data_IF_154887780301
#
_entry.id   IF_154887780301
#
_cell.length_a   1.000
_cell.length_b   1.000
_cell.length_c   1.000
_cell.angle_alpha   90.00
_cell.angle_beta   90.00
_cell.angle_gamma   90.00
#
_symmetry.space_group_name_H-M   'P 1'
#
loop_
_entity.id
_entity.type
_entity.pdbx_description
1 polymer ?
#
# COMPACT_ATOMS: atom_id res chain seq x y z
N UNK A 1 -21.84 -1.16 14.69
CA UNK A 1 -20.70 -2.14 13.47
C UNK A 1 -20.88 -1.10 12.40
N UNK A 2 -21.44 -0.55 11.91
CA UNK A 2 -21.12 0.48 10.74
C UNK A 2 -20.78 1.68 11.40
N UNK A 3 -20.94 2.19 12.89
CA UNK A 3 -20.69 3.74 13.37
C UNK A 3 -19.37 3.28 13.90
N UNK A 4 -18.70 2.21 14.00
CA UNK A 4 -17.46 1.80 14.69
C UNK A 4 -16.62 1.63 13.71
N UNK A 5 -16.87 1.57 12.59
CA UNK A 5 -16.58 1.31 10.52
C UNK A 5 -15.70 3.17 11.12
N UNK A 6 -16.56 3.69 11.21
CA UNK A 6 -16.37 5.54 10.41
C UNK A 6 -15.72 5.72 11.51
N UNK A 7 -15.68 5.36 12.94
CA UNK A 7 -14.67 5.85 14.02
C UNK A 7 -13.44 5.66 13.94
N UNK A 8 -13.23 4.26 13.24
CA UNK A 8 -11.94 3.26 12.86
C UNK A 8 -10.88 4.09 12.25
N UNK A 9 -11.99 4.62 10.56
CA UNK A 9 -11.35 5.23 9.49
C UNK A 9 -10.46 6.55 9.68
N UNK A 10 -11.75 7.29 10.60
CA UNK A 10 -11.29 8.94 11.04
C UNK A 10 -9.99 8.68 12.17
N UNK A 11 -9.84 7.50 13.25
CA UNK A 11 -8.62 7.75 13.76
C UNK A 11 -7.63 7.45 12.71
N UNK A 12 -7.84 6.14 11.98
CA UNK A 12 -6.30 5.79 11.07
C UNK A 12 -6.16 7.15 10.15
N UNK A 13 -7.41 7.87 9.91
CA UNK A 13 -6.99 9.46 8.90
C UNK A 13 -5.40 10.23 9.82
N UNK A 14 -6.53 10.28 11.02
CA UNK A 14 -5.59 11.24 12.00
C UNK A 14 -4.60 10.75 12.20
N UNK A 15 -4.19 9.55 12.61
CA UNK A 15 -2.54 9.43 12.91
C UNK A 15 -1.74 9.16 11.46
N UNK A 16 -2.34 8.86 10.16
CA UNK A 16 -2.04 9.31 8.64
C UNK A 16 -1.59 10.59 8.59
N UNK A 17 -2.28 11.40 9.27
CA UNK A 17 -1.90 13.19 8.93
C UNK A 17 -0.73 13.19 9.76
N UNK A 18 -0.56 12.61 10.83
CA UNK A 18 0.52 13.21 12.22
C UNK A 18 1.91 12.66 11.77
N UNK A 19 1.87 11.17 10.99
CA UNK A 19 2.90 10.66 10.55
C UNK A 19 3.47 11.57 9.27
N UNK A 20 2.57 12.28 8.73
CA UNK A 20 2.74 13.25 7.15
C UNK A 20 3.80 14.47 7.88
N UNK A 21 3.23 14.27 9.13
CA UNK A 21 4.42 15.71 9.76
C UNK A 21 5.69 15.56 10.22
N UNK A 22 5.48 14.59 10.10
CA UNK A 22 6.93 13.84 11.02
C UNK A 22 8.23 13.74 9.89
N UNK A 23 7.63 13.49 8.08
CA UNK A 23 8.84 13.89 7.53
C UNK A 23 10.12 12.97 7.93
N UNK A 24 10.12 11.63 7.43
CA UNK A 24 11.02 10.54 7.54
C UNK A 24 11.49 10.43 6.12
N UNK A 25 12.77 10.28 5.97
CA UNK A 25 13.79 10.02 5.36
C UNK A 25 13.34 8.11 4.64
N UNK A 26 13.25 7.91 3.85
CA UNK A 26 12.44 6.70 3.10
C UNK A 26 13.07 5.59 2.79
N UNK A 27 13.26 4.03 3.23
CA UNK A 27 13.93 3.07 2.67
C UNK A 27 13.80 2.63 1.17
N UNK A 28 15.37 3.04 0.43
CA UNK A 28 15.15 2.71 -1.29
C UNK A 28 16.03 1.54 -1.49
N UNK A 29 16.35 0.37 -0.57
CA UNK A 29 16.72 -0.54 -0.84
C UNK A 29 16.14 -1.80 -0.80
N UNK A 30 16.15 -2.97 -1.33
CA UNK A 30 14.82 -4.68 -1.22
C UNK A 30 13.73 -4.56 -0.82
N UNK A 31 12.99 -4.15 -1.29
CA UNK A 31 11.78 -4.64 -0.82
C UNK A 31 11.27 -5.80 -0.02
N UNK A 32 11.44 -6.24 1.47
CA UNK A 32 10.95 -7.28 2.40
C UNK A 32 9.64 -8.27 1.48
N UNK A 33 10.08 -9.42 2.11
CA UNK A 33 8.52 -10.17 1.67
C UNK A 33 7.43 -9.37 1.80
N UNK A 34 6.95 -8.92 3.32
CA UNK A 34 5.49 -8.31 3.26
C UNK A 34 5.45 -7.47 3.03
N UNK A 35 6.33 -6.52 2.70
CA UNK A 35 6.34 -5.07 1.43
C UNK A 35 5.81 -5.54 0.00
N UNK A 36 6.37 -6.41 -0.11
CA UNK A 36 5.73 -7.09 -1.78
C UNK A 36 4.46 -7.67 -1.99
N UNK A 37 4.30 -8.31 -0.49
CA UNK A 37 2.77 -9.04 -0.22
C UNK A 37 1.54 -7.80 -0.36
N UNK A 38 1.81 -6.88 0.54
CA UNK A 38 0.92 -5.79 0.88
C UNK A 38 1.05 -5.04 -0.96
N UNK A 39 1.66 -5.24 -1.28
CA UNK A 39 1.66 -4.09 -2.44
C UNK A 39 1.34 -5.14 -4.37
N UNK A 40 1.27 -6.04 -3.70
CA UNK A 40 0.63 -7.49 -4.52
C UNK A 40 -0.78 -7.76 -4.37
N UNK A 41 -1.17 -7.27 -2.84
CA UNK A 41 -2.79 -7.57 -2.56
C UNK A 41 -3.12 -6.18 -3.02
N UNK A 42 -2.62 -5.42 -2.99
CA UNK A 42 -3.40 -3.54 -3.42
C UNK A 42 -3.55 -3.49 -4.85
N UNK A 43 -2.37 -4.03 -5.32
CA UNK A 43 -2.36 -3.87 -6.98
C UNK A 43 -3.44 -5.11 -7.69
N UNK A 44 -3.94 -6.02 -6.45
CA UNK A 44 -5.32 -6.98 -7.46
C UNK A 44 -6.22 -6.47 -7.05
N UNK A 45 -6.43 -5.23 -6.20
CA UNK A 45 -7.59 -4.47 -6.19
C UNK A 45 -7.70 -2.95 -7.11
N UNK A 46 -6.44 -2.48 -7.10
CA UNK A 46 -6.09 -1.40 -8.35
C UNK A 46 -4.41 -1.20 -8.70
N UNK A 47 -4.40 -0.62 -9.78
CA UNK A 47 -3.38 -1.39 -10.72
C UNK A 47 -2.92 -0.36 -10.98
N UNK A 48 -3.54 0.72 -10.03
CA UNK A 48 -3.08 2.20 -10.97
C UNK A 48 -2.95 3.14 -9.38
N UNK A 49 -1.87 3.12 -8.49
CA UNK A 49 -2.94 4.13 -7.62
C UNK A 49 -2.21 5.16 -7.65
N UNK A 50 -3.57 5.97 -7.42
CA UNK A 50 -3.30 7.80 -7.25
C UNK A 50 -1.84 8.36 -6.29
N UNK A 51 -1.81 9.55 -6.70
CA UNK A 51 -0.86 9.99 -6.21
C UNK A 51 -0.83 10.01 -4.45
N UNK A 52 -2.11 10.36 -3.88
CA UNK A 52 -2.48 10.26 -2.36
C UNK A 52 -2.49 8.63 -2.34
N UNK A 53 -2.97 7.58 -2.94
CA UNK A 53 -2.77 6.22 -2.63
C UNK A 53 -1.07 5.61 -2.13
N UNK A 54 -0.59 6.47 -3.02
CA UNK A 54 0.87 5.91 -3.06
C UNK A 54 1.72 6.78 -1.61
N UNK A 55 1.38 7.86 -1.29
CA UNK A 55 1.71 8.57 -0.32
C UNK A 55 1.02 7.54 0.90
N UNK A 56 0.04 7.05 1.16
CA UNK A 56 -0.42 6.49 2.14
C UNK A 56 0.29 5.21 1.95
N UNK A 57 0.85 4.39 1.40
CA UNK A 57 1.28 3.26 1.25
C UNK A 57 3.14 3.10 1.81
N UNK A 58 3.02 4.65 1.27
CA UNK A 58 4.49 4.87 1.00
C UNK A 58 4.78 4.87 2.96
N UNK A 59 3.88 5.63 3.87
CA UNK A 59 3.72 5.85 4.76
C UNK A 59 3.63 4.20 5.62
N UNK A 60 2.85 3.16 5.06
CA UNK A 60 2.03 1.91 5.64
C UNK A 60 3.77 1.04 5.61
N UNK A 61 4.35 1.17 4.29
CA UNK A 61 5.70 0.31 4.21
C UNK A 61 6.68 0.96 4.48
N UNK A 62 6.88 1.81 4.83
CA UNK A 62 8.19 2.55 4.98
C UNK A 62 8.75 2.58 3.54
N UNK A 63 8.36 2.74 2.63
CA UNK A 63 9.23 3.15 1.27
C UNK A 63 8.57 4.08 0.68
N UNK A 64 9.92 4.83 0.16
CA UNK A 64 9.83 5.87 -0.95
C UNK A 64 8.12 5.85 -1.75
N UNK A 65 7.59 7.45 -2.00
CA UNK A 65 6.45 6.97 -3.28
C UNK A 65 7.16 6.56 -4.14
N UNK A 66 8.40 6.87 -4.69
CA UNK A 66 9.37 6.96 -6.30
C UNK A 66 9.57 5.43 -6.58
N UNK A 67 9.50 4.81 -5.07
CA UNK A 67 9.69 3.21 -4.83
C UNK A 67 8.32 2.29 -4.93
N UNK A 68 7.70 3.31 -4.11
CA UNK A 68 6.36 2.50 -5.12
C UNK A 68 5.72 2.63 -6.16
N UNK A 69 5.84 3.72 -7.02
CA UNK A 69 5.65 3.99 -8.05
C UNK A 69 6.18 3.32 -8.87
N UNK A 70 7.58 3.02 -9.06
CA UNK A 70 8.26 2.20 -9.71
C UNK A 70 7.76 0.35 -9.69
N UNK A 71 7.37 0.20 -8.59
CA UNK A 71 6.96 -0.91 -8.30
C UNK A 71 5.86 -1.25 -9.02
N UNK A 72 4.54 -0.32 -8.90
CA UNK A 72 3.73 -0.74 -9.51
C UNK A 72 3.75 -0.53 -11.33
N UNK A 73 4.96 -0.24 -11.51
CA UNK A 73 5.39 0.36 -13.06
C UNK A 73 5.48 -1.19 -13.50
N UNK A 74 6.62 -1.95 -12.34
CA UNK A 74 7.12 -2.76 -13.17
C UNK A 74 6.17 -4.37 -13.00
N UNK A 75 5.61 -4.21 -11.87
CA UNK A 75 4.42 -5.23 -11.62
C UNK A 75 3.55 -5.22 -13.33
N UNK A 76 2.73 -3.78 -13.52
CA UNK A 76 2.28 -3.66 -14.46
C UNK A 76 3.03 -4.35 -15.71
N UNK A 77 3.86 -3.97 -16.00
CA UNK A 77 5.06 -4.65 -17.53
C UNK A 77 5.14 -6.02 -17.01
N UNK A 78 5.03 -6.62 -15.70
CA UNK A 78 5.30 -7.87 -15.70
C UNK A 78 4.05 -8.75 -16.31
N UNK A 79 2.51 -8.22 -15.98
CA UNK A 79 1.12 -8.93 -16.49
C UNK A 79 1.20 -8.20 -18.03
N UNK A 80 1.54 -7.04 -18.57
CA UNK A 80 1.92 -6.98 -19.91
C UNK A 80 2.69 -7.27 -20.60
N UNK A 81 3.43 -8.28 -19.93
CA UNK A 81 4.13 -9.28 -21.24
C UNK A 81 3.07 -9.84 -22.08
N UNK A 82 1.73 -9.13 -22.19
CA UNK A 82 0.57 -9.67 -23.28
C UNK A 82 0.44 -8.33 -23.69
N UNK A 83 0.31 -6.88 -23.35
CA UNK A 83 -0.20 -5.53 -23.81
C UNK A 83 0.98 -4.10 -23.44
N UNK A 84 1.39 -4.19 -25.09
CA UNK A 84 2.25 -3.09 -25.13
C UNK A 84 1.88 -1.80 -24.75
N UNK A 85 2.48 -0.76 -23.80
CA UNK A 85 2.56 0.74 -23.99
C UNK A 85 1.02 1.52 -24.16
N UNK A 86 0.31 1.87 -23.06
CA UNK A 86 -0.25 3.49 -23.24
C UNK A 86 -0.53 3.82 -22.51
N UNK A 87 -0.71 5.49 -21.99
CA UNK A 87 -1.02 6.27 -20.89
C UNK A 87 -2.56 5.92 -19.98
N UNK A 88 -2.32 5.45 -18.68
CA UNK A 88 -3.26 5.69 -17.50
C UNK A 88 -3.05 6.61 -16.85
N UNK A 89 -4.62 6.92 -16.45
CA UNK A 89 -4.76 8.07 -14.85
C UNK A 89 -5.31 6.95 -14.11
N UNK A 90 -3.95 7.00 -12.65
CA UNK A 90 -4.73 6.05 -11.55
C UNK A 90 -5.88 6.40 -11.03
N UNK A 91 -6.00 5.20 -9.93
CA UNK A 91 -7.61 4.93 -9.59
C UNK A 91 -7.42 5.61 -7.76
N UNK A 92 -7.86 6.08 -7.09
CA UNK A 92 -7.44 6.11 -5.61
C UNK A 92 -8.44 4.83 -4.99
N UNK A 93 -8.08 4.11 -3.66
CA UNK A 93 -7.91 3.57 -3.15
C UNK A 93 -8.59 4.10 -1.82
N UNK A 94 -9.38 3.69 -1.04
CA UNK A 94 -9.45 3.83 0.21
C UNK A 94 -8.73 3.78 1.15
N UNK A 95 -8.03 4.33 2.25
CA UNK A 95 -7.25 3.68 3.22
C UNK A 95 -7.30 2.96 3.86
N UNK A 96 -8.64 2.89 4.47
CA UNK A 96 -8.98 1.14 5.36
C UNK A 96 -8.75 0.14 4.61
N UNK A 97 -8.81 0.41 3.20
CA UNK A 97 -8.71 -1.19 2.29
C UNK A 97 -7.14 -1.32 2.62
N UNK A 98 -6.60 -0.40 2.72
CA UNK A 98 -4.68 -0.81 3.10
C UNK A 98 -4.05 -0.90 3.95
N UNK A 99 -4.86 -0.53 4.85
CA UNK A 99 -4.75 -0.93 6.43
C UNK A 99 -5.17 -2.60 6.53
N UNK A 100 -6.04 -3.05 6.34
CA UNK A 100 -6.92 -4.64 6.81
C UNK A 100 -5.84 -5.55 5.57
N UNK A 101 -5.37 -5.10 4.06
CA UNK A 101 -4.75 -6.15 3.64
C UNK A 101 -2.69 -5.95 4.12
N UNK A 102 -2.29 -4.56 4.99
CA UNK A 102 -1.49 -4.55 5.69
C UNK A 102 -1.46 -5.64 7.16
N UNK A 103 -2.69 -5.34 7.28
CA UNK A 103 -3.14 -6.66 9.08
C UNK A 103 -3.18 -7.91 8.50
N UNK A 104 -3.81 -8.22 7.42
CA UNK A 104 -3.73 -9.70 6.84
C UNK A 104 -2.49 -10.27 6.49
N UNK A 105 -1.95 -9.39 5.66
CA UNK A 105 -0.56 -10.03 5.75
C UNK A 105 0.70 -10.28 6.51
N UNK A 106 0.67 -9.10 7.61
CA UNK A 106 1.01 -9.20 8.76
C UNK A 106 1.06 -10.93 9.68
N UNK A 107 -0.21 -10.72 9.80
CA UNK A 107 -0.95 -12.43 10.51
C UNK A 107 -0.25 -13.46 9.68
N UNK A 108 -0.14 -13.47 8.31
CA UNK A 108 0.27 -14.52 7.68
C UNK A 108 2.04 -14.62 7.25
N UNK A 109 2.17 -14.02 8.00
CA UNK A 109 4.04 -13.56 7.75
C UNK A 109 4.31 -14.38 9.49
N UNK A 110 3.58 -13.61 10.64
CA UNK A 110 4.34 -14.56 11.28
C UNK A 110 3.42 -15.68 12.12
N UNK A 111 4.50 -16.60 12.41
CA UNK A 111 3.74 -18.04 12.52
C UNK A 111 3.09 -17.88 13.82
N UNK A 112 2.20 -18.56 14.09
CA UNK A 112 1.03 -18.91 15.08
C UNK A 112 1.85 -19.48 15.84
N UNK A 113 2.51 -18.82 17.05
CA UNK A 113 3.10 -19.17 18.29
C UNK A 113 1.62 -20.45 18.82
N UNK A 114 1.37 -21.25 18.66
CA UNK A 114 0.76 -22.10 19.09
C UNK A 114 1.43 -22.59 20.74
N UNK A 115 0.35 -22.63 21.25
CA UNK A 115 0.15 -22.36 23.03
C UNK A 115 0.22 -23.61 23.35
#
# INVERSE_FOLDING_TARGET
MFLDYIGEEKKLQAVLGLLKLKGGCKNEGKKSLYQNLVLRKVFNIIKYPSQQTRKDLSFFLNLSEKSIKLWFQNERQSEDKYSLRNGFVGFEINPLILYRICRDVAKQIVPKKYK
#
